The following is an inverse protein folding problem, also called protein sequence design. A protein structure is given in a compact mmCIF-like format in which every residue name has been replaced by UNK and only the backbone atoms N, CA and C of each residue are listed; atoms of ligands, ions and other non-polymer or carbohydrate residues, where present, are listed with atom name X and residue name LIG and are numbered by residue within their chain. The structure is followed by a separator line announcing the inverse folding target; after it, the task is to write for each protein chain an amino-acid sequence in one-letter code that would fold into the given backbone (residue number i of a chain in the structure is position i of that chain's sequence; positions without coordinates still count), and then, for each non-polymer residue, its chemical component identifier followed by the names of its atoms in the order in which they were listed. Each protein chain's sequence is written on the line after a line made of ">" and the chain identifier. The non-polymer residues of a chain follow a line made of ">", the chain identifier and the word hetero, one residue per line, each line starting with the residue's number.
data_IF_174292999938
#
_entry.id   IF_174292999938
#
_cell.length_a   1.000
_cell.length_b   1.000
_cell.length_c   1.000
_cell.angle_alpha   90.00
_cell.angle_beta   90.00
_cell.angle_gamma   90.00
#
_symmetry.space_group_name_H-M   'P 1'
#
loop_
_entity.id
_entity.type
_entity.pdbx_description
1 polymer ?
#
# COMPACT_ATOMS: atom_id res chain seq x y z
N UNK A 1 5.59 28.93 -14.40
CA UNK A 1 4.36 27.98 -14.48
C UNK A 1 4.98 26.64 -13.39
N UNK A 2 4.49 26.36 -12.35
CA UNK A 2 4.84 25.74 -11.42
C UNK A 2 3.84 24.00 -11.55
N UNK A 3 5.04 23.14 -11.81
CA UNK A 3 4.04 21.66 -12.44
C UNK A 3 4.02 21.35 -10.59
N UNK A 4 2.40 20.69 -11.00
CA UNK A 4 2.61 19.83 -9.41
C UNK A 4 2.74 18.47 -9.97
N UNK A 5 3.92 17.64 -9.62
CA UNK A 5 4.17 16.30 -9.64
C UNK A 5 3.89 15.74 -8.31
N UNK A 6 2.99 14.79 -7.80
CA UNK A 6 2.79 14.07 -7.40
C UNK A 6 3.88 12.55 -6.89
N UNK A 7 4.67 13.18 -6.14
CA UNK A 7 5.64 12.16 -5.33
C UNK A 7 5.02 11.11 -4.43
N UNK A 8 5.06 10.08 -4.66
CA UNK A 8 4.51 9.01 -3.31
C UNK A 8 5.48 8.71 -2.28
N UNK A 9 5.20 8.96 -1.51
CA UNK A 9 5.93 8.45 -0.21
C UNK A 9 5.56 7.23 0.56
N UNK A 10 6.10 6.03 0.26
CA UNK A 10 5.69 5.00 1.63
C UNK A 10 5.74 5.36 3.36
N UNK A 11 4.69 5.19 3.57
CA UNK A 11 4.12 5.75 4.86
C UNK A 11 4.46 4.38 6.07
N UNK A 12 4.40 3.06 5.21
CA UNK A 12 4.54 2.08 6.23
C UNK A 12 3.87 0.74 5.89
N UNK A 13 3.76 -0.49 6.96
CA UNK A 13 3.40 -1.90 6.30
C UNK A 13 2.93 -2.11 7.62
N UNK A 14 1.59 -2.37 7.48
CA UNK A 14 0.68 -3.31 8.35
C UNK A 14 -0.05 -4.94 8.41
N UNK A 15 -0.22 -5.64 8.73
CA UNK A 15 -0.97 -6.75 8.61
C UNK A 15 -2.60 -6.78 9.09
N UNK A 16 -3.42 -6.79 8.42
CA UNK A 16 -4.99 -6.81 8.77
C UNK A 16 -5.18 -8.38 9.64
N UNK A 17 -6.60 -8.16 10.10
CA UNK A 17 -6.88 -9.15 10.80
C UNK A 17 -6.86 -10.38 10.40
N UNK A 18 -7.15 -10.06 8.92
CA UNK A 18 -7.29 -11.01 7.99
C UNK A 18 -6.18 -11.83 7.51
N UNK A 19 -4.59 -11.07 7.85
CA UNK A 19 -3.51 -11.88 7.40
C UNK A 19 -3.01 -11.07 6.29
N UNK A 20 -3.75 -9.76 5.65
CA UNK A 20 -3.55 -8.90 4.16
C UNK A 20 -2.35 -8.14 4.69
N UNK A 21 -1.65 -8.07 3.87
CA UNK A 21 -0.15 -7.22 4.00
C UNK A 21 -0.58 -5.60 3.37
N UNK A 22 -1.11 -4.85 4.59
CA UNK A 22 -1.28 -3.52 3.97
C UNK A 22 -0.28 -2.45 3.80
N UNK A 23 -0.18 -1.95 2.59
CA UNK A 23 1.06 -0.76 2.04
C UNK A 23 0.09 0.34 2.80
N UNK A 24 0.79 1.42 3.18
CA UNK A 24 0.13 2.81 3.09
C UNK A 24 0.96 3.62 2.82
N UNK A 25 0.80 4.58 1.67
CA UNK A 25 1.52 5.51 1.23
C UNK A 25 0.79 7.08 1.29
N UNK A 26 1.49 8.15 0.92
CA UNK A 26 0.78 9.37 1.24
C UNK A 26 1.23 10.53 0.33
N UNK A 27 1.00 10.96 -0.62
CA UNK A 27 1.56 12.34 -0.93
C UNK A 27 1.66 13.90 -0.18
N UNK A 28 2.13 14.55 -0.23
CA UNK A 28 2.52 15.77 0.04
C UNK A 28 1.64 16.66 -0.30
N UNK A 29 0.60 16.15 -1.37
CA UNK A 29 -0.82 17.28 -1.56
C UNK A 29 -2.26 16.77 -0.59
N UNK A 30 -2.08 15.70 0.52
CA UNK A 30 -2.44 15.32 1.42
C UNK A 30 -3.66 13.94 0.66
N UNK A 31 -3.18 13.20 -0.30
CA UNK A 31 -3.54 12.20 -0.86
C UNK A 31 -3.06 11.59 0.00
N UNK A 32 -3.93 10.26 0.26
CA UNK A 32 -3.66 9.11 0.82
C UNK A 32 -3.29 7.80 -0.13
N UNK A 33 -2.93 6.86 -0.28
CA UNK A 33 -3.31 5.46 -0.70
C UNK A 33 -3.01 4.27 0.36
N UNK A 34 -3.67 3.23 -0.22
CA UNK A 34 -3.97 2.20 0.63
C UNK A 34 -3.75 0.88 -0.26
N UNK A 35 -2.48 0.10 -0.26
CA UNK A 35 -2.79 -1.19 -1.43
C UNK A 35 -2.77 -2.21 -0.22
N UNK A 36 -3.70 -3.40 -0.38
CA UNK A 36 -3.76 -4.74 -0.17
C UNK A 36 -2.82 -5.46 -1.10
N UNK A 37 -2.18 -6.63 0.08
CA UNK A 37 -1.59 -7.67 -0.77
C UNK A 37 -1.81 -9.15 -0.11
N UNK A 38 -3.15 -9.74 -1.05
CA UNK A 38 -3.85 -10.45 -0.33
C UNK A 38 -2.74 -11.60 0.12
N UNK A 39 -3.10 -12.38 0.84
CA UNK A 39 -1.50 -13.64 1.30
C UNK A 39 -2.38 -14.72 0.00
N UNK A 40 -1.53 -15.07 -0.91
CA UNK A 40 -1.04 -15.98 -1.54
C UNK A 40 -1.84 -17.62 -0.45
N UNK A 41 -3.14 -18.37 -0.65
CA UNK A 41 -3.27 -19.60 0.13
C UNK A 41 -2.26 -20.29 -0.54
N UNK A 42 -1.13 -20.61 0.79
CA UNK A 42 -0.63 -21.89 0.46
C UNK A 42 -1.06 -22.87 1.08
N UNK A 43 -2.09 -23.61 -0.56
CA UNK A 43 -1.99 -24.88 -0.28
C UNK A 43 -2.84 -25.44 -2.07
N UNK A 44 -1.46 -25.01 -2.73
CA UNK A 44 -1.73 -26.33 -3.78
C UNK A 44 -0.15 -26.50 -4.20
N UNK A 45 0.08 -27.23 -3.20
CA UNK A 45 0.89 -28.67 -3.61
C UNK A 45 1.16 -29.06 -5.23
N UNK A 46 2.21 -29.21 -5.80
CA UNK A 46 2.75 -29.58 -7.22
C UNK A 46 3.48 -30.71 -6.85
#
# INVERSE_FOLDING_TARGET
>A
MAEHVHVRISQGLAVSESGELVEHSACRCGATFTRIHPVPEEGSER
#
